data_IF_152289651129
#
_entry.id   IF_152289651129
#
_cell.length_a   1.000
_cell.length_b   1.000
_cell.length_c   1.000
_cell.angle_alpha   90.00
_cell.angle_beta   90.00
_cell.angle_gamma   90.00
#
_symmetry.space_group_name_H-M   'P 1'
#
loop_
_entity.id
_entity.type
_entity.pdbx_description
1 polymer ?
#
# COMPACT_ATOMS: atom_id res chain seq x y z
N UNK A 1 -20.25 10.83 -20.40
CA UNK A 1 -19.74 11.36 -19.38
C UNK A 1 -20.45 11.47 -18.08
N UNK A 2 -21.38 11.51 -18.30
CA UNK A 2 -22.03 12.13 -16.97
C UNK A 2 -22.16 10.87 -16.53
N UNK A 3 -22.46 9.77 -16.72
CA UNK A 3 -22.72 8.14 -16.11
C UNK A 3 -21.30 7.80 -15.61
N UNK A 4 -20.12 7.81 -16.56
CA UNK A 4 -18.83 7.69 -16.25
C UNK A 4 -18.69 8.39 -14.83
N UNK A 5 -18.33 9.24 -14.98
CA UNK A 5 -18.01 10.03 -13.82
C UNK A 5 -19.14 9.73 -12.79
N UNK A 6 -20.06 9.26 -12.80
CA UNK A 6 -21.03 9.15 -11.57
C UNK A 6 -20.55 7.71 -10.53
N UNK A 7 -20.31 6.73 -12.12
CA UNK A 7 -19.53 5.09 -11.35
C UNK A 7 -18.50 5.56 -10.47
N UNK A 8 -17.74 6.34 -10.64
CA UNK A 8 -16.64 6.61 -10.04
C UNK A 8 -17.07 7.16 -8.57
N UNK A 9 -17.51 7.97 -8.78
CA UNK A 9 -18.07 8.77 -7.85
C UNK A 9 -18.62 8.32 -6.38
N UNK A 10 -19.84 6.80 -7.12
CA UNK A 10 -20.54 6.47 -6.49
C UNK A 10 -19.24 5.66 -5.53
N UNK A 11 -18.64 4.59 -6.30
CA UNK A 11 -17.97 3.90 -5.81
C UNK A 11 -17.03 4.38 -5.17
N UNK A 12 -16.03 5.33 -5.06
CA UNK A 12 -15.67 5.94 -4.10
C UNK A 12 -16.30 6.18 -2.63
N UNK A 13 -17.00 6.92 -2.86
CA UNK A 13 -18.17 7.18 -2.14
C UNK A 13 -18.54 6.21 -1.07
N UNK A 14 -19.01 4.76 -1.82
CA UNK A 14 -19.07 3.54 -1.07
C UNK A 14 -18.12 3.20 0.02
N UNK A 15 -17.07 2.91 -0.56
CA UNK A 15 -15.47 2.80 -0.07
C UNK A 15 -15.09 3.55 1.10
N UNK A 16 -15.60 5.01 1.08
CA UNK A 16 -15.09 5.90 1.84
C UNK A 16 -16.45 5.60 3.43
N UNK A 17 -17.83 5.37 3.02
CA UNK A 17 -18.56 5.48 3.86
C UNK A 17 -18.37 3.75 4.64
N UNK A 18 -18.18 2.17 3.84
CA UNK A 18 -17.73 1.40 4.76
C UNK A 18 -16.93 1.31 5.13
N UNK A 19 -15.57 2.23 5.12
CA UNK A 19 -14.30 2.33 5.81
C UNK A 19 -14.46 3.23 7.25
N UNK A 20 -15.71 4.61 7.03
CA UNK A 20 -15.72 5.00 8.67
C UNK A 20 -16.87 4.35 9.29
N UNK A 21 -17.92 3.93 8.51
CA UNK A 21 -19.04 2.38 9.38
C UNK A 21 -18.41 1.34 10.04
N UNK A 22 -17.59 1.08 9.52
CA UNK A 22 -16.61 -0.46 9.83
C UNK A 22 -15.25 -0.61 10.10
N UNK A 23 -14.97 0.26 10.77
CA UNK A 23 -13.14 0.37 11.30
C UNK A 23 -12.99 -0.90 11.73
N UNK A 24 -11.66 -1.28 11.60
CA UNK A 24 -11.57 -2.95 12.38
C UNK A 24 -10.49 -2.69 13.34
N UNK A 25 -10.02 -1.85 13.73
CA UNK A 25 -9.38 -1.74 14.92
C UNK A 25 -8.23 -2.83 15.17
N UNK A 26 -7.20 -2.68 13.93
CA UNK A 26 -5.90 -3.71 14.28
C UNK A 26 -5.08 -3.25 14.90
N UNK A 27 -3.97 -4.55 15.42
CA UNK A 27 -2.80 -3.98 16.14
C UNK A 27 -1.96 -2.91 15.80
N UNK A 28 -1.71 -2.59 14.48
CA UNK A 28 -0.90 -1.09 14.40
C UNK A 28 -1.30 -0.15 14.46
N UNK A 29 -2.92 0.22 14.51
CA UNK A 29 -3.47 1.45 15.31
C UNK A 29 -2.73 1.79 16.69
N UNK A 30 -2.63 0.59 17.49
CA UNK A 30 -2.10 1.20 18.99
C UNK A 30 -0.63 1.60 18.84
N UNK A 31 -0.02 1.15 18.08
CA UNK A 31 1.44 1.52 17.27
C UNK A 31 1.52 2.70 16.99
N UNK A 32 0.70 2.73 16.30
CA UNK A 32 0.60 4.76 15.33
C UNK A 32 -0.26 5.36 16.38
N UNK A 33 -1.15 5.16 17.17
CA UNK A 33 -1.83 6.23 18.68
C UNK A 33 -0.27 6.93 19.41
N UNK A 34 0.43 5.26 19.81
CA UNK A 34 1.55 5.85 20.60
C UNK A 34 2.49 6.28 20.17
N UNK A 35 2.66 6.57 18.65
CA UNK A 35 3.65 7.24 17.67
C UNK A 35 2.93 8.72 17.80
N UNK A 36 2.08 8.85 17.52
CA UNK A 36 1.27 10.43 17.74
C UNK A 36 1.41 11.20 19.07
N UNK A 37 0.92 10.30 20.18
CA UNK A 37 1.43 10.83 21.40
C UNK A 37 2.65 10.89 21.98
N UNK A 38 3.80 10.16 21.87
CA UNK A 38 4.89 10.38 21.53
C UNK A 38 6.07 11.58 20.77
N UNK A 39 5.16 11.93 19.42
CA UNK A 39 5.56 12.78 19.16
C UNK A 39 4.94 14.52 19.98
N UNK A 40 4.00 14.33 20.77
CA UNK A 40 3.34 15.37 21.55
C UNK A 40 4.14 15.39 23.01
N UNK A 41 5.09 14.28 23.10
CA UNK A 41 6.02 14.30 25.18
C UNK A 41 5.64 13.69 25.60
N UNK A 42 4.45 12.88 25.24
CA UNK A 42 4.32 11.69 25.99
C UNK A 42 5.21 10.57 25.92
N UNK A 43 5.84 10.04 27.58
CA UNK A 43 6.82 9.19 27.92
C UNK A 43 6.21 7.84 28.85
N UNK A 44 6.82 6.67 28.86
CA UNK A 44 6.53 5.38 29.94
C UNK A 44 4.96 5.12 29.88
N UNK A 45 4.59 5.26 31.90
CA UNK A 45 3.18 4.91 31.45
C UNK A 45 2.16 6.08 31.29
N UNK A 46 2.31 7.52 30.79
CA UNK A 46 1.78 8.16 30.47
C UNK A 46 1.16 7.55 29.10
N UNK A 47 2.47 6.99 28.24
CA UNK A 47 2.48 7.68 26.94
C UNK A 47 1.63 5.66 26.84
N UNK A 48 1.46 4.86 27.73
CA UNK A 48 0.23 3.58 27.49
C UNK A 48 -0.99 4.34 28.48
N UNK A 49 -0.97 4.83 29.42
CA UNK A 49 -1.75 4.95 29.70
C UNK A 49 -3.24 6.04 29.02
N UNK A 50 -2.63 6.94 28.05
CA UNK A 50 -3.47 8.08 27.25
C UNK A 50 -3.48 7.07 26.04
N UNK A 51 -2.68 6.12 25.37
CA UNK A 51 -2.57 5.06 24.38
C UNK A 51 -3.31 4.41 24.15
N UNK A 52 -3.87 3.68 25.14
CA UNK A 52 -4.86 2.31 25.43
C UNK A 52 -6.63 3.59 26.04
N UNK A 53 -5.79 4.39 27.00
CA UNK A 53 -7.14 5.33 27.72
C UNK A 53 -8.04 5.56 26.50
N UNK A 54 -7.32 6.05 25.39
CA UNK A 54 -8.04 6.99 23.90
C UNK A 54 -8.52 5.60 23.33
N UNK A 55 -8.01 4.64 23.08
CA UNK A 55 -8.02 3.55 21.86
C UNK A 55 -9.46 2.91 22.82
N UNK A 56 -9.83 2.78 24.01
CA UNK A 56 -10.60 1.98 24.82
C UNK A 56 -12.05 3.24 24.72
N UNK A 57 -12.23 4.58 24.53
CA UNK A 57 -13.33 4.91 24.47
C UNK A 57 -13.93 4.63 23.01
N UNK A 58 -13.02 4.64 22.09
CA UNK A 58 -13.55 4.45 20.95
C UNK A 58 -13.57 2.79 20.45
N UNK A 59 -12.77 2.03 20.95
CA UNK A 59 -13.39 0.44 20.57
C UNK A 59 -14.01 0.15 21.76
N UNK A 60 -15.08 -1.00 21.10
CA UNK A 60 -15.73 -1.47 21.54
C UNK A 60 -14.83 -2.88 22.79
N UNK A 61 -15.11 -3.17 24.10
CA UNK A 61 -14.87 -4.34 24.67
C UNK A 61 -14.47 -5.55 23.51
N UNK A 62 -15.20 -5.89 22.61
CA UNK A 62 -15.17 -7.19 21.34
C UNK A 62 -13.70 -7.06 20.54
N UNK A 63 -13.74 -5.50 20.57
CA UNK A 63 -12.54 -5.19 19.11
C UNK A 63 -11.23 -4.63 20.33
N UNK A 64 -11.25 -3.96 21.94
CA UNK A 64 -10.42 -3.91 22.62
C UNK A 64 -9.97 -4.90 23.24
N UNK A 65 -10.24 -6.29 23.86
CA UNK A 65 -9.38 -7.16 23.98
C UNK A 65 -8.62 -8.06 23.33
N UNK A 66 -8.79 -8.28 21.90
CA UNK A 66 -7.74 -9.01 20.82
C UNK A 66 -6.36 -7.76 20.89
N UNK A 67 -6.83 -6.58 21.23
CA UNK A 67 -5.06 -5.89 20.99
C UNK A 67 -4.58 -5.61 22.48
N UNK A 68 -5.11 -6.14 23.44
CA UNK A 68 -4.48 -6.45 24.70
C UNK A 68 -3.88 -7.88 25.02
N UNK A 69 -4.69 -9.07 24.50
CA UNK A 69 -4.34 -10.45 24.93
C UNK A 69 -3.84 -11.08 24.29
N UNK A 70 -3.01 -11.96 24.15
CA UNK A 70 -1.69 -12.63 23.66
C UNK A 70 -0.73 -12.26 24.44
N UNK A 71 0.54 -13.09 24.58
CA UNK A 71 1.51 -13.11 25.16
C UNK A 71 2.75 -12.04 24.88
N UNK A 72 2.77 -11.84 23.76
CA UNK A 72 2.85 -10.15 23.33
C UNK A 72 2.39 -9.05 23.27
N UNK A 73 0.81 -8.86 23.01
CA UNK A 73 0.17 -7.94 23.17
C UNK A 73 -0.01 -7.64 24.45
N UNK A 74 -0.40 -8.72 25.53
CA UNK A 74 -0.44 -8.37 26.88
C UNK A 74 1.15 -7.83 27.63
N UNK A 75 1.97 -7.88 27.17
CA UNK A 75 3.58 -7.41 27.68
C UNK A 75 3.45 -6.07 27.26
N UNK A 76 3.25 -5.41 26.11
CA UNK A 76 2.81 -4.71 25.39
C UNK A 76 2.00 -3.53 26.18
N UNK A 77 0.87 -3.92 26.67
CA UNK A 77 0.35 -3.42 27.27
C UNK A 77 0.27 -2.98 28.59
N UNK A 78 1.32 -3.78 29.34
CA UNK A 78 1.41 -3.63 30.85
C UNK A 78 3.10 -3.53 31.16
N UNK A 79 3.53 -3.13 30.27
CA UNK A 79 5.27 -2.36 30.48
C UNK A 79 5.25 -1.50 29.30
N UNK A 80 5.24 -0.66 29.60
CA UNK A 80 5.39 0.54 29.28
C UNK A 80 6.64 0.61 28.34
N UNK A 81 7.43 0.38 28.79
CA UNK A 81 9.14 0.49 28.25
C UNK A 81 8.70 -0.85 26.68
N UNK A 82 8.01 -1.98 27.06
CA UNK A 82 7.53 -2.83 25.97
C UNK A 82 6.99 -1.91 24.80
N UNK A 83 6.23 -0.84 25.09
CA UNK A 83 5.61 -0.06 23.94
C UNK A 83 6.41 0.48 23.71
N UNK A 84 7.45 1.40 24.22
CA UNK A 84 8.16 2.26 23.78
C UNK A 84 8.51 1.76 22.67
N UNK A 85 9.42 0.67 22.61
CA UNK A 85 10.01 -0.03 22.09
C UNK A 85 9.60 -0.07 20.85
N UNK A 86 8.22 -0.32 20.62
CA UNK A 86 7.86 -0.85 19.62
C UNK A 86 7.66 0.81 18.63
N UNK A 87 7.76 1.75 18.84
CA UNK A 87 7.93 3.11 17.93
C UNK A 87 8.81 3.43 16.90
N UNK A 88 10.07 2.92 17.47
CA UNK A 88 11.12 3.00 16.07
C UNK A 88 10.25 2.23 14.87
N UNK A 89 9.67 1.43 15.09
CA UNK A 89 9.04 0.76 13.58
C UNK A 89 7.93 1.29 12.82
N UNK A 90 7.14 2.33 13.94
CA UNK A 90 5.80 3.30 12.99
C UNK A 90 6.62 4.55 12.95
N UNK A 91 7.35 4.77 13.75
CA UNK A 91 7.74 6.51 13.54
C UNK A 91 8.26 7.09 12.09
N UNK A 92 8.84 6.31 11.50
CA UNK A 92 9.58 6.37 10.09
C UNK A 92 8.28 6.66 9.15
N UNK A 93 6.82 5.99 9.51
CA UNK A 93 5.60 6.77 8.59
C UNK A 93 5.64 8.86 8.91
N UNK A 94 6.30 9.42 8.80
CA UNK A 94 6.48 10.59 9.32
C UNK A 94 5.06 11.39 8.30
N UNK A 95 4.47 10.99 7.44
CA UNK A 95 3.68 11.66 6.86
C UNK A 95 2.26 11.82 7.55
N UNK A 96 2.12 10.23 7.36
CA UNK A 96 1.19 9.42 7.77
C UNK A 96 0.67 9.75 9.48
N UNK A 97 1.93 9.96 10.27
CA UNK A 97 1.57 9.94 11.67
C UNK A 97 1.59 11.80 11.89
N UNK A 98 2.29 12.54 10.96
CA UNK A 98 1.72 14.33 11.26
C UNK A 98 0.50 14.61 10.63
N UNK A 99 -0.26 13.34 9.66
CA UNK A 99 -1.57 13.80 9.31
C UNK A 99 -2.74 13.05 10.44
N UNK A 100 -2.13 12.44 11.35
CA UNK A 100 -3.04 11.85 12.47
C UNK A 100 -2.99 12.96 13.18
N UNK A 101 -2.22 14.05 13.78
CA UNK A 101 -1.75 14.81 14.44
C UNK A 101 -2.52 16.01 14.08
N UNK A 102 -2.20 16.39 12.78
CA UNK A 102 -3.45 17.41 11.93
C UNK A 102 -4.84 17.29 12.26
N UNK A 103 -5.02 15.71 12.15
CA UNK A 103 -6.68 15.38 12.11
C UNK A 103 -6.84 15.82 13.51
N UNK A 104 -6.25 15.59 15.13
CA UNK A 104 -6.27 16.12 16.45
C UNK A 104 -6.69 17.39 16.70
N UNK A 105 -5.63 18.15 16.08
CA UNK A 105 -6.03 19.51 15.83
C UNK A 105 -7.39 20.40 15.46
N UNK A 106 -8.17 19.47 14.67
CA UNK A 106 -9.42 20.09 13.73
C UNK A 106 -10.48 19.34 15.17
N UNK A 107 -10.21 18.20 16.05
CA UNK A 107 -11.24 17.26 16.79
C UNK A 107 -11.56 16.00 16.97
N UNK A 108 -10.65 15.49 15.71
CA UNK A 108 -10.72 14.27 15.71
C UNK A 108 -9.62 13.36 16.88
N UNK A 109 -10.10 12.26 17.79
CA UNK A 109 -9.29 11.20 18.57
C UNK A 109 -8.16 10.45 17.46
N UNK A 110 -6.82 10.65 18.06
CA UNK A 110 -5.56 10.10 17.30
C UNK A 110 -6.25 8.75 17.11
N UNK A 111 -7.22 8.19 17.78
CA UNK A 111 -7.84 6.26 17.28
C UNK A 111 -8.50 7.27 16.17
N UNK A 112 -9.29 7.79 16.01
CA UNK A 112 -10.03 8.18 14.74
C UNK A 112 -9.64 8.15 13.75
N UNK A 113 -8.56 9.26 14.22
CA UNK A 113 -7.48 9.15 12.47
C UNK A 113 -6.88 8.49 11.97
N UNK A 114 -6.51 7.38 12.75
CA UNK A 114 -6.04 6.52 11.82
C UNK A 114 -6.87 6.03 10.59
N UNK A 115 -8.25 5.32 11.13
CA UNK A 115 -9.01 4.77 10.05
C UNK A 115 -9.30 5.64 9.24
N UNK A 116 -9.60 6.92 9.83
CA UNK A 116 -10.00 7.95 8.68
C UNK A 116 -9.36 7.88 7.86
N UNK A 117 -8.34 8.63 7.63
CA UNK A 117 -6.70 8.59 6.97
C UNK A 117 -6.99 7.27 5.91
N UNK A 118 -7.20 6.67 6.31
CA UNK A 118 -7.00 4.83 5.62
C UNK A 118 -8.34 4.85 4.81
N UNK A 119 -9.63 4.87 5.32
CA UNK A 119 -10.67 5.33 4.60
C UNK A 119 -10.85 6.33 3.45
N UNK A 120 -10.26 7.61 3.90
CA UNK A 120 -10.07 8.46 2.93
C UNK A 120 -9.55 8.11 1.54
N UNK A 121 -7.60 8.27 1.83
CA UNK A 121 -7.10 7.79 1.02
C UNK A 121 -7.43 6.23 0.12
N UNK A 122 -8.02 5.49 0.86
CA UNK A 122 -8.55 4.38 -0.20
C UNK A 122 -9.94 4.47 -0.92
N UNK A 123 -10.88 5.71 -0.42
CA UNK A 123 -11.53 6.29 -1.34
C UNK A 123 -10.86 7.22 -2.60
N UNK A 124 -9.82 7.86 -2.50
CA UNK A 124 -9.12 8.86 -3.32
C UNK A 124 -8.45 7.67 -4.11
N UNK A 125 -8.12 6.75 -3.96
CA UNK A 125 -7.44 5.10 -5.02
C UNK A 125 -8.52 5.34 -5.98
N UNK A 126 -9.69 5.10 -5.55
CA UNK A 126 -10.54 4.23 -6.24
C UNK A 126 -10.97 5.61 -6.94
N UNK A 127 -11.18 6.64 -6.88
CA UNK A 127 -11.26 7.52 -8.01
C UNK A 127 -10.22 8.36 -9.11
N UNK A 128 -8.89 7.96 -8.49
CA UNK A 128 -8.02 7.76 -9.66
C UNK A 128 -7.50 6.83 -10.47
N UNK A 129 -7.72 5.25 -9.93
CA UNK A 129 -8.42 4.40 -10.50
C UNK A 129 -9.17 4.01 -11.94
N UNK A 130 -10.60 4.63 -11.36
CA UNK A 130 -11.58 5.30 -12.05
C UNK A 130 -11.01 6.45 -13.58
N UNK A 131 -10.20 7.36 -12.98
CA UNK A 131 -9.41 8.32 -13.99
C UNK A 131 -8.49 7.15 -15.04
N UNK A 132 -7.91 6.02 -14.48
CA UNK A 132 -6.55 5.22 -15.19
C UNK A 132 -7.85 4.33 -15.79
N UNK A 133 -8.44 3.87 -15.44
CA UNK A 133 -9.42 3.04 -16.83
C UNK A 133 -10.15 3.84 -17.82
N UNK A 134 -10.18 5.14 -17.83
CA UNK A 134 -11.26 6.07 -18.15
C UNK A 134 -9.51 6.37 -19.74
N UNK A 135 -8.65 6.07 -19.50
CA UNK A 135 -7.46 5.95 -20.42
C UNK A 135 -7.51 4.75 -21.28
N UNK A 136 -8.01 3.33 -20.81
CA UNK A 136 -8.09 2.25 -21.24
C UNK A 136 -9.55 1.79 -22.14
N UNK A 137 -8.96 0.99 -22.95
CA UNK A 137 -10.22 0.66 -23.25
C UNK A 137 -11.34 -0.40 -22.32
N UNK A 138 -11.05 -0.79 -21.30
CA UNK A 138 -12.05 -1.23 -20.17
C UNK A 138 -13.20 -0.43 -19.73
N UNK A 139 -14.34 -1.15 -19.80
CA UNK A 139 -15.23 -0.23 -19.33
C UNK A 139 -15.59 0.05 -17.88
N UNK A 140 -15.50 1.19 -18.01
CA UNK A 140 -15.97 2.01 -16.59
C UNK A 140 -16.58 1.29 -15.26
N UNK A 141 -17.99 0.57 -15.75
CA UNK A 141 -18.55 -0.28 -15.03
C UNK A 141 -18.15 -1.46 -14.63
N UNK A 142 -16.78 -1.81 -14.84
CA UNK A 142 -15.89 -2.80 -14.63
C UNK A 142 -15.41 -2.19 -12.79
N UNK A 143 -15.23 -0.57 -12.24
CA UNK A 143 -14.52 -0.61 -11.62
C UNK A 143 -14.82 -1.35 -10.08
N UNK A 144 -16.63 -1.26 -9.72
CA UNK A 144 -16.80 -1.51 -8.67
C UNK A 144 -16.56 -3.24 -8.57
N UNK A 145 -16.02 -3.93 -9.55
CA UNK A 145 -15.65 -5.28 -9.17
C UNK A 145 -14.15 -5.34 -9.34
N UNK A 146 -13.39 -4.58 -9.82
CA UNK A 146 -12.27 -4.35 -9.73
C UNK A 146 -11.77 -3.81 -7.98
N UNK A 147 -12.57 -2.97 -7.80
CA UNK A 147 -12.37 -2.18 -6.25
C UNK A 147 -12.25 -3.56 -5.31
N UNK A 148 -13.47 -4.35 -5.13
CA UNK A 148 -14.21 -5.39 -4.92
C UNK A 148 -12.98 -6.19 -4.96
N UNK A 149 -12.55 -6.91 -5.74
CA UNK A 149 -11.54 -8.14 -5.99
C UNK A 149 -9.74 -7.58 -5.61
N UNK A 150 -9.72 -6.32 -5.23
CA UNK A 150 -8.76 -6.05 -5.14
C UNK A 150 -8.30 -5.74 -3.84
N UNK A 151 -8.96 -5.44 -2.76
CA UNK A 151 -9.41 -5.66 -1.75
C UNK A 151 -9.43 -3.79 -0.76
N UNK A 152 -9.93 -3.12 -1.71
CA UNK A 152 -9.59 -1.84 -1.56
C UNK A 152 -10.49 -1.55 0.15
N UNK A 153 -11.61 -1.93 -0.03
CA UNK A 153 -13.07 -2.26 1.37
C UNK A 153 -11.92 -2.70 2.24
N UNK A 154 -11.31 -3.87 2.38
CA UNK A 154 -10.25 -4.34 3.10
C UNK A 154 -9.17 -3.01 3.68
N UNK A 155 -8.47 -2.16 2.57
CA UNK A 155 -7.41 -1.35 3.11
C UNK A 155 -8.05 -0.24 3.67
N UNK A 156 -9.53 0.09 3.54
CA UNK A 156 -10.11 1.36 3.50
C UNK A 156 -10.63 1.05 5.54
N UNK A 157 -10.48 0.00 5.90
CA UNK A 157 -11.36 -0.22 7.13
C UNK A 157 -10.59 -0.20 8.09
N UNK A 158 -9.04 -0.99 7.83
CA UNK A 158 -7.55 -1.54 8.90
C UNK A 158 -6.62 0.21 9.05
N UNK A 159 -6.44 0.34 10.08
CA UNK A 159 -5.48 1.95 10.48
C UNK A 159 -4.06 1.24 9.75
N UNK A 160 -3.41 2.40 8.92
CA UNK A 160 -2.67 1.82 7.76
C UNK A 160 -2.05 2.73 7.30
N UNK A 161 -0.59 3.07 7.06
CA UNK A 161 -0.55 4.14 5.73
C UNK A 161 -0.45 3.50 4.27
N UNK A 162 -0.67 2.28 4.39
CA UNK A 162 -1.06 1.81 3.01
C UNK A 162 -2.05 2.34 1.81
N UNK A 163 -2.77 2.78 2.39
CA UNK A 163 -3.84 3.45 1.48
C UNK A 163 -3.46 4.70 1.22
N UNK A 164 -2.51 5.61 1.70
CA UNK A 164 -2.03 6.60 1.76
C UNK A 164 -1.05 6.20 0.78
N UNK A 165 -0.10 5.15 0.90
CA UNK A 165 0.81 4.80 -0.27
C UNK A 165 0.44 4.59 -1.64
N UNK A 166 -0.64 3.70 -1.54
CA UNK A 166 -1.47 3.19 -2.84
C UNK A 166 -1.96 4.59 -3.51
N UNK A 167 -2.67 5.30 -2.54
CA UNK A 167 -2.96 6.60 -3.94
C UNK A 167 -2.07 7.61 -4.77
N UNK A 168 -0.46 7.36 -3.66
CA UNK A 168 0.34 8.29 -4.48
C UNK A 168 1.09 7.82 -5.00
N UNK A 169 1.03 6.40 -4.99
CA UNK A 169 1.30 5.54 -6.17
C UNK A 169 0.48 5.65 -7.12
N UNK A 170 -0.99 5.36 -7.25
CA UNK A 170 -1.95 5.35 -8.55
C UNK A 170 -1.85 6.76 -8.62
N UNK A 171 -1.08 7.99 -8.27
CA UNK A 171 -1.08 8.93 -8.73
C UNK A 171 -0.12 9.58 -9.96
N UNK A 172 1.15 8.33 -8.88
CA UNK A 172 2.28 8.59 -9.90
C UNK A 172 1.98 7.79 -11.44
N UNK A 173 1.47 6.77 -11.47
CA UNK A 173 1.13 6.37 -12.54
C UNK A 173 0.30 6.66 -13.42
N UNK A 174 -0.96 7.41 -12.56
CA UNK A 174 -1.40 8.26 -13.51
C UNK A 174 -0.74 9.13 -14.54
N UNK A 175 0.13 9.96 -13.71
CA UNK A 175 0.67 11.40 -14.41
C UNK A 175 1.71 10.61 -15.66
N UNK A 176 1.97 9.49 -15.35
CA UNK A 176 3.05 8.44 -16.04
C UNK A 176 2.28 8.73 -17.66
N UNK A 177 1.16 8.04 -17.31
CA UNK A 177 0.45 7.40 -18.56
C UNK A 177 0.10 9.47 -19.42
N UNK A 178 -0.34 10.25 -18.61
CA UNK A 178 -0.68 11.43 -19.14
C UNK A 178 0.74 12.41 -19.30
N UNK A 179 1.97 12.28 -19.23
CA UNK A 179 3.00 12.16 -19.27
C UNK A 179 3.04 13.58 -18.61
N UNK A 180 2.95 13.62 -17.06
CA UNK A 180 2.16 14.69 -16.27
C UNK A 180 3.68 14.76 -15.42
N UNK A 181 4.09 16.16 -15.06
CA UNK A 181 5.86 15.97 -14.20
C UNK A 181 5.42 16.13 -12.61
N UNK A 182 3.99 15.80 -12.06
CA UNK A 182 3.22 15.48 -10.48
C UNK A 182 4.36 14.05 -10.34
N UNK A 183 4.87 13.08 -11.62
CA UNK A 183 5.35 11.85 -11.20
C UNK A 183 7.20 12.17 -10.01
N UNK A 184 7.62 12.98 -10.48
CA UNK A 184 8.87 13.52 -9.94
C UNK A 184 8.67 13.94 -8.85
N UNK A 185 7.24 14.72 -8.20
CA UNK A 185 7.13 14.97 -6.80
C UNK A 185 6.67 13.66 -6.03
N UNK A 186 6.20 13.23 -6.38
CA UNK A 186 5.09 11.63 -6.06
C UNK A 186 6.89 10.79 -5.65
N UNK A 187 7.58 10.59 -6.47
CA UNK A 187 8.45 9.80 -6.14
C UNK A 187 9.45 10.28 -4.81
N UNK A 188 9.46 11.55 -4.68
CA UNK A 188 10.15 12.71 -3.11
C UNK A 188 9.19 12.06 -2.06
N UNK A 189 7.58 12.46 -2.54
CA UNK A 189 7.24 12.23 -1.15
C UNK A 189 7.22 10.59 -0.53
N UNK A 190 7.01 9.71 -1.59
CA UNK A 190 6.66 8.09 -1.60
C UNK A 190 7.40 7.79 -0.28
N UNK A 191 9.15 7.98 -0.09
CA UNK A 191 9.11 7.59 1.27
C UNK A 191 8.84 8.19 2.71
N UNK A 192 8.54 9.45 2.60
CA UNK A 192 7.85 10.08 3.49
C UNK A 192 6.64 9.48 4.28
N UNK A 193 5.68 8.68 3.47
CA UNK A 193 4.58 7.85 3.69
C UNK A 193 5.06 6.86 4.00
N UNK A 194 5.85 6.02 3.37
CA UNK A 194 6.53 4.78 3.86
C UNK A 194 7.75 4.15 3.11
N UNK A 195 8.68 4.28 3.72
CA UNK A 195 9.98 4.17 3.71
C UNK A 195 10.45 3.38 2.37
N UNK A 196 9.66 1.66 2.47
CA UNK A 196 9.61 0.89 1.68
C UNK A 196 9.58 1.08 0.41
N UNK A 197 8.51 2.61 0.10
CA UNK A 197 8.13 3.06 -1.03
C UNK A 197 9.18 3.83 -1.89
N UNK A 198 10.43 3.78 -1.17
CA UNK A 198 11.62 4.30 -2.21
C UNK A 198 11.54 3.26 -3.25
N UNK A 199 11.46 2.24 -3.36
CA UNK A 199 11.89 1.11 -4.67
C UNK A 199 11.24 1.25 -5.92
N UNK A 200 9.19 1.84 -5.39
CA UNK A 200 8.38 2.26 -6.52
C UNK A 200 9.48 3.51 -6.67
N UNK A 201 9.44 4.13 -6.38
CA UNK A 201 10.46 5.90 -6.29
C UNK A 201 11.67 5.49 -7.28
N UNK A 202 12.54 4.36 -6.87
CA UNK A 202 13.34 4.30 -8.17
C UNK A 202 13.42 3.70 -9.54
N UNK A 203 12.01 3.19 -8.78
CA UNK A 203 11.19 2.07 -10.24
C UNK A 203 10.98 3.50 -11.28
N UNK A 204 9.86 4.34 -11.01
CA UNK A 204 9.22 5.68 -11.99
C UNK A 204 10.64 6.55 -11.99
N UNK A 205 11.56 6.98 -11.40
CA UNK A 205 12.60 7.35 -11.91
C UNK A 205 13.61 6.69 -12.84
N UNK A 206 14.05 5.57 -12.87
CA UNK A 206 14.40 4.99 -13.41
C UNK A 206 13.47 5.02 -15.26
N UNK A 207 12.43 4.70 -14.66
CA UNK A 207 11.31 4.39 -16.09
C UNK A 207 11.75 6.15 -16.76
N UNK A 208 11.25 7.12 -16.18
CA UNK A 208 11.58 8.91 -16.42
C UNK A 208 12.83 8.81 -17.50
N UNK A 209 13.84 8.48 -16.35
CA UNK A 209 15.38 8.98 -17.01
C UNK A 209 15.41 8.23 -18.31
N UNK A 210 15.10 7.19 -18.55
CA UNK A 210 15.16 6.42 -19.96
C UNK A 210 13.76 6.99 -20.94
N UNK A 211 12.84 7.22 -20.27
CA UNK A 211 11.81 7.76 -21.25
C UNK A 211 10.99 8.81 -21.35
N UNK A 212 11.99 9.77 -20.32
CA UNK A 212 11.61 11.10 -20.80
C UNK A 212 12.73 12.21 -20.12
N UNK A 213 12.32 12.85 -18.84
CA UNK A 213 13.86 13.78 -18.45
C UNK A 213 14.22 13.19 -17.09
N UNK A 214 15.23 13.48 -17.99
CA UNK A 214 16.84 12.62 -17.29
C UNK A 214 16.49 13.43 -15.67
N UNK A 215 17.27 15.01 -15.88
CA UNK A 215 17.52 15.65 -14.98
C UNK A 215 16.47 15.52 -13.55
N UNK A 216 15.33 15.85 -14.33
CA UNK A 216 14.50 16.06 -13.06
C UNK A 216 14.67 14.58 -12.60
N UNK A 217 14.52 13.44 -13.48
CA UNK A 217 14.61 11.81 -12.63
C UNK A 217 15.44 11.60 -11.68
N UNK A 218 16.73 12.51 -12.09
CA UNK A 218 17.54 12.26 -10.98
C UNK A 218 17.87 13.04 -9.79
N UNK A 219 17.50 14.04 -9.58
CA UNK A 219 16.75 14.88 -9.14
C UNK A 219 16.08 14.46 -8.11
N UNK A 220 15.21 13.63 -8.56
CA UNK A 220 13.98 13.25 -7.68
C UNK A 220 14.01 12.26 -6.89
N UNK A 221 15.50 11.15 -7.56
CA UNK A 221 15.48 9.72 -7.18
C UNK A 221 16.33 10.12 -6.04
N UNK A 222 17.64 10.96 -6.28
CA UNK A 222 18.22 11.85 -4.93
C UNK A 222 17.91 12.14 -3.63
N UNK A 223 16.66 12.95 -4.27
CA UNK A 223 16.16 13.64 -3.14
C UNK A 223 15.01 12.93 -2.38
N UNK A 224 14.46 11.60 -3.14
CA UNK A 224 13.90 10.68 -2.49
C UNK A 224 14.93 9.74 -1.35
N UNK A 225 15.62 9.83 -1.91
CA UNK A 225 17.21 8.58 -0.98
C UNK A 225 17.26 9.81 -0.32
N UNK A 226 17.43 11.00 -0.48
CA UNK A 226 18.04 12.15 1.53
C UNK A 226 17.01 11.93 2.00
N UNK A 227 15.57 11.85 1.77
CA UNK A 227 14.68 11.80 2.45
C UNK A 227 14.50 10.27 3.37
N UNK A 228 14.76 9.18 2.72
CA UNK A 228 14.40 8.18 3.51
C UNK A 228 16.01 8.15 4.28
N UNK A 229 16.68 8.88 4.16
CA UNK A 229 17.79 8.32 5.01
C UNK A 229 17.92 9.33 6.14
N UNK A 230 17.00 10.43 6.13
CA UNK A 230 16.59 11.65 7.08
C UNK A 230 15.58 11.44 7.49
N UNK A 231 14.64 10.63 7.45
CA UNK A 231 13.40 9.84 8.10
C UNK A 231 13.46 8.67 8.94
N UNK A 232 15.06 7.64 8.36
CA UNK A 232 15.47 6.46 9.10
C UNK A 232 16.26 7.10 10.15
N UNK A 233 17.20 8.31 10.24
CA UNK A 233 17.63 8.53 11.39
C UNK A 233 17.29 9.18 12.18
N UNK A 234 16.25 10.59 12.38
CA UNK A 234 15.78 11.09 12.57
C UNK A 234 14.57 10.32 13.66
N UNK A 235 14.17 9.02 13.40
CA UNK A 235 13.12 8.50 13.74
C UNK A 235 13.57 7.14 14.42
N UNK A 236 14.99 7.36 14.68
CA UNK A 236 16.07 5.91 15.51
C UNK A 236 15.21 4.33 14.95
N UNK A 237 15.16 3.89 13.82
CA UNK A 237 14.63 3.28 13.28
C UNK A 237 16.00 2.20 13.28
N UNK A 238 14.81 0.87 13.86
CA UNK A 238 16.16 -0.57 14.63
C UNK A 238 17.07 -0.79 13.08
N UNK A 239 16.63 -0.25 11.69
CA UNK A 239 16.99 -0.90 10.94
C UNK A 239 16.26 -2.31 10.22
N UNK A 240 17.11 -2.77 8.92
CA UNK A 240 16.55 -3.37 8.00
C UNK A 240 16.60 -4.97 8.50
N UNK A 241 17.65 -5.71 9.01
CA UNK A 241 17.52 -6.58 10.14
C UNK A 241 16.99 -7.06 11.50
N UNK A 242 17.14 -6.14 12.37
CA UNK A 242 15.80 -6.36 13.50
C UNK A 242 14.60 -6.04 12.98
N UNK A 243 14.12 -5.29 12.13
CA UNK A 243 12.31 -5.87 11.38
C UNK A 243 12.28 -6.99 10.91
N UNK A 244 13.10 -7.48 9.69
CA UNK A 244 13.24 -8.38 9.01
C UNK A 244 12.64 -9.97 10.76
N UNK A 245 13.72 -9.91 11.15
CA UNK A 245 13.95 -10.90 12.26
C UNK A 245 12.55 -10.85 13.64
N UNK A 246 12.15 -9.25 13.89
CA UNK A 246 11.23 -8.86 14.88
C UNK A 246 9.95 -9.80 14.02
N UNK A 247 10.01 -9.50 12.53
CA UNK A 247 8.75 -9.86 12.10
C UNK A 247 8.45 -11.67 11.46
N UNK A 248 10.03 -11.64 11.07
CA UNK A 248 9.82 -13.27 10.35
C UNK A 248 10.24 -14.66 10.76
N UNK A 249 11.63 -14.24 11.88
CA UNK A 249 12.21 -15.21 12.57
C UNK A 249 12.15 -15.75 13.97
N UNK A 250 12.06 -14.27 14.31
CA UNK A 250 11.78 -14.67 16.06
C UNK A 250 9.87 -14.86 16.34
N UNK A 251 9.84 -15.15 17.46
CA UNK A 251 8.80 -15.56 18.30
C UNK A 251 8.76 -13.66 18.45
N UNK A 252 7.50 -13.29 17.92
CA UNK A 252 7.39 -11.92 18.62
C UNK A 252 7.50 -11.44 19.75
N UNK A 253 8.88 -11.04 20.10
CA UNK A 253 9.58 -10.27 21.25
C UNK A 253 8.83 -9.15 21.55
N UNK A 254 8.24 -8.83 22.76
CA UNK A 254 7.61 -7.73 23.48
C UNK A 254 8.94 -6.80 23.34
N UNK A 255 10.15 -6.82 23.01
CA UNK A 255 11.25 -5.91 23.54
C UNK A 255 12.01 -6.34 21.92
N UNK A 256 11.60 -5.80 20.87
CA UNK A 256 12.18 -5.48 20.17
C UNK A 256 13.93 -4.91 19.95
N UNK A 257 14.13 -3.97 20.99
CA UNK A 257 15.67 -3.28 20.97
C UNK A 257 16.68 -4.74 21.30
N UNK A 258 15.96 -5.75 22.51
CA UNK A 258 16.77 -6.63 22.66
C UNK A 258 16.72 -7.94 21.76
N UNK A 259 16.23 -7.49 20.60
CA UNK A 259 16.62 -8.96 19.47
C UNK A 259 17.87 -9.35 19.43
N UNK A 260 18.17 -10.68 19.58
CA UNK A 260 18.96 -10.95 18.83
C UNK A 260 19.35 -11.98 17.62
N UNK A 261 20.14 -10.79 16.66
CA UNK A 261 19.84 -11.21 14.79
C UNK A 261 20.31 -12.80 14.69
N UNK A 262 19.83 -12.94 14.15
CA UNK A 262 19.85 -14.86 13.72
C UNK A 262 21.05 -14.80 12.71
N UNK A 263 22.19 -15.15 13.03
CA UNK A 263 23.27 -15.63 11.83
C UNK A 263 22.77 -16.81 11.28
N UNK A 264 22.17 -17.65 10.98
CA UNK A 264 21.74 -19.18 10.17
C UNK A 264 21.03 -18.62 9.61
N UNK A 265 21.80 -18.61 8.21
CA UNK A 265 21.15 -18.95 7.10
C UNK A 265 19.96 -19.38 6.56
N UNK A 266 19.56 -20.84 7.23
CA UNK A 266 18.70 -21.20 7.22
C UNK A 266 17.11 -20.90 7.94
N UNK A 267 17.52 -19.31 8.45
CA UNK A 267 16.30 -18.72 9.44
C UNK A 267 15.69 -17.48 8.46
N UNK A 268 16.75 -17.57 7.23
CA UNK A 268 15.97 -16.30 6.77
C UNK A 268 15.51 -17.16 5.34
N UNK A 269 15.63 -18.11 5.28
CA UNK A 269 15.08 -19.14 4.03
C UNK A 269 13.82 -19.28 4.17
N UNK A 270 13.34 -19.43 5.78
CA UNK A 270 11.83 -20.15 6.16
C UNK A 270 10.85 -19.33 5.90
N UNK A 271 10.93 -18.18 5.82
CA UNK A 271 10.24 -17.00 5.25
C UNK A 271 9.77 -17.18 3.87
N UNK A 272 10.77 -17.30 3.14
CA UNK A 272 10.69 -17.83 1.41
C UNK A 272 9.80 -18.86 1.26
N UNK A 273 10.10 -19.86 1.95
CA UNK A 273 9.60 -20.98 2.09
C UNK A 273 7.82 -20.92 2.65
N UNK A 274 7.28 -20.22 3.26
CA UNK A 274 6.42 -20.10 3.93
C UNK A 274 5.62 -19.15 2.89
N UNK A 275 6.23 -17.96 2.48
CA UNK A 275 5.36 -17.32 1.30
C UNK A 275 4.95 -17.65 -0.01
N UNK A 276 5.77 -19.05 -0.27
CA UNK A 276 5.77 -19.41 -1.75
C UNK A 276 4.70 -20.40 -1.76
N UNK A 277 4.47 -20.91 -0.18
CA UNK A 277 3.28 -21.55 0.20
C UNK A 277 1.66 -20.78 0.26
N UNK A 278 2.30 -19.59 0.49
CA UNK A 278 0.71 -18.79 1.29
C UNK A 278 0.66 -17.99 -0.34
N UNK A 279 1.33 -17.85 -1.28
CA UNK A 279 1.11 -16.79 -2.36
C UNK A 279 0.26 -18.44 -3.45
N UNK A 280 0.42 -19.60 -3.01
CA UNK A 280 -0.52 -20.76 -3.88
C UNK A 280 -1.77 -19.98 -3.65
N UNK A 281 -2.16 -20.30 -2.24
CA UNK A 281 -3.59 -20.26 -1.68
C UNK A 281 -4.01 -18.77 -1.94
N UNK A 282 -3.54 -17.99 -2.26
CA UNK A 282 -3.25 -16.32 -2.09
C UNK A 282 -4.63 -15.66 -3.09
N UNK A 283 -5.93 -15.01 -3.06
CA UNK A 283 -6.73 -14.86 -4.13
C UNK A 283 -5.98 -13.54 -5.17
N UNK A 284 -5.83 -13.16 -4.96
CA UNK A 284 -4.59 -12.37 -5.92
C UNK A 284 -4.01 -12.81 -6.81
N UNK A 285 -3.22 -14.34 -6.37
CA UNK A 285 -2.58 -14.69 -7.45
C UNK A 285 -3.14 -15.25 -8.56
N UNK A 286 -4.62 -15.45 -8.56
CA UNK A 286 -5.03 -15.74 -10.02
C UNK A 286 -4.87 -14.73 -10.99
N UNK A 287 -4.95 -13.23 -10.58
CA UNK A 287 -4.41 -12.03 -11.12
C UNK A 287 -3.24 -12.06 -11.90
N UNK A 288 -2.10 -12.97 -10.86
CA UNK A 288 -0.86 -12.80 -11.08
C UNK A 288 -0.85 -13.86 -12.54
N UNK A 289 -1.17 -14.88 -12.25
CA UNK A 289 -0.99 -16.32 -13.10
C UNK A 289 -1.69 -15.70 -14.27
N UNK A 290 -3.27 -15.14 -14.72
CA UNK A 290 -3.37 -14.74 -15.64
C UNK A 290 -3.08 -13.71 -16.68
N UNK A 291 -2.30 -12.72 -15.65
CA UNK A 291 -1.40 -11.71 -16.38
C UNK A 291 -0.28 -12.17 -17.00
N UNK A 292 0.52 -13.21 -16.50
CA UNK A 292 1.45 -13.88 -16.92
C UNK A 292 1.21 -14.67 -18.10
N UNK A 293 -0.03 -15.43 -18.09
CA UNK A 293 -0.80 -16.54 -19.01
C UNK A 293 -0.90 -15.22 -20.43
N UNK A 294 -1.79 -14.26 -19.88
CA UNK A 294 -2.01 -13.49 -21.15
C UNK A 294 -0.71 -12.80 -21.85
N UNK A 295 0.19 -12.40 -20.79
CA UNK A 295 1.96 -11.70 -21.55
C UNK A 295 1.97 -12.55 -22.50
N UNK A 296 2.53 -14.35 -21.92
CA UNK A 296 2.90 -15.35 -22.98
C UNK A 296 2.24 -15.58 -23.88
N UNK A 297 0.53 -15.49 -24.11
CA UNK A 297 0.20 -15.61 -25.51
C UNK A 297 0.21 -14.25 -26.25
N UNK A 298 0.20 -13.22 -25.85
CA UNK A 298 0.39 -12.31 -27.07
C UNK A 298 1.93 -11.05 -26.70
N UNK A 299 2.78 -11.93 -26.47
CA UNK A 299 4.16 -10.94 -26.42
C UNK A 299 4.46 -10.27 -27.50
N UNK A 300 4.62 -10.81 -28.43
CA UNK A 300 4.64 -9.97 -29.59
C UNK A 300 3.73 -8.91 -30.38
N UNK A 301 2.46 -8.45 -29.19
CA UNK A 301 1.69 -7.59 -29.40
C UNK A 301 2.04 -6.14 -28.06
N UNK A 302 2.54 -6.98 -27.31
CA UNK A 302 3.07 -6.00 -26.07
C UNK A 302 3.95 -5.16 -26.04
N UNK A 303 5.13 -5.54 -26.58
CA UNK A 303 5.96 -4.98 -27.06
C UNK A 303 6.47 -3.22 -27.32
N UNK A 304 6.80 -2.97 -26.40
CA UNK A 304 7.10 -0.81 -25.99
C UNK A 304 5.74 -0.02 -26.42
N UNK A 305 4.88 -0.33 -25.06
CA UNK A 305 3.83 0.21 -24.64
C UNK A 305 3.85 1.01 -23.58
N UNK A 306 3.97 2.10 -23.49
CA UNK A 306 3.73 2.94 -22.28
C UNK A 306 2.36 2.05 -21.70
N UNK A 307 1.31 2.18 -22.00
CA UNK A 307 0.45 0.96 -21.36
C UNK A 307 1.05 0.21 -20.31
N UNK A 308 1.94 -0.58 -21.25
CA UNK A 308 2.35 -2.47 -20.46
C UNK A 308 3.18 -1.56 -19.17
N UNK A 309 4.34 -0.75 -19.35
CA UNK A 309 5.12 -0.40 -18.05
C UNK A 309 4.00 -0.13 -16.93
N UNK A 310 3.00 1.15 -17.38
CA UNK A 310 2.77 2.08 -16.42
C UNK A 310 1.19 0.98 -15.60
N UNK A 311 0.57 -0.14 -16.07
CA UNK A 311 -0.38 -0.93 -15.57
C UNK A 311 0.08 -2.30 -15.75
N UNK A 312 1.55 -2.81 -16.23
CA UNK A 312 1.90 -4.49 -15.62
C UNK A 312 3.03 -4.58 -15.22
N UNK A 313 4.09 -3.92 -15.94
CA UNK A 313 5.44 -3.62 -15.69
C UNK A 313 5.83 -3.23 -14.43
N UNK A 314 5.43 -2.09 -13.90
CA UNK A 314 6.37 -1.50 -12.85
C UNK A 314 5.33 -1.93 -11.88
N UNK A 315 4.13 -1.91 -11.72
CA UNK A 315 3.65 -2.42 -10.67
C UNK A 315 3.84 -4.35 -9.94
N UNK A 316 3.97 -5.08 -11.17
CA UNK A 316 4.62 -6.40 -10.95
C UNK A 316 6.08 -6.12 -10.46
N UNK A 317 6.82 -5.58 -10.66
CA UNK A 317 8.63 -5.61 -11.01
C UNK A 317 8.30 -5.23 -9.31
N UNK A 318 7.46 -3.69 -9.15
CA UNK A 318 7.51 -3.56 -7.60
C UNK A 318 6.88 -4.32 -6.52
N UNK A 319 6.06 -5.16 -6.49
CA UNK A 319 5.57 -6.08 -5.83
C UNK A 319 7.13 -7.20 -5.82
N UNK A 320 7.43 -7.81 -6.84
CA UNK A 320 8.43 -8.50 -6.62
C UNK A 320 9.37 -8.30 -5.60
N UNK A 321 10.10 -6.93 -5.93
CA UNK A 321 11.04 -6.66 -5.25
C UNK A 321 10.44 -6.39 -3.83
N UNK A 322 9.61 -5.68 -3.52
CA UNK A 322 9.13 -5.88 -2.04
C UNK A 322 8.72 -7.33 -1.64
N UNK A 323 8.43 -7.61 -2.04
CA UNK A 323 8.35 -10.06 -1.60
C UNK A 323 9.51 -10.18 -1.30
N UNK A 324 10.42 -9.78 -2.42
CA UNK A 324 11.97 -10.30 -1.87
C UNK A 324 12.28 -9.93 -0.84
N UNK A 325 12.29 -8.46 -0.43
CA UNK A 325 12.75 -7.79 0.79
C UNK A 325 11.78 -8.16 2.15
N UNK A 326 10.57 -8.06 2.00
CA UNK A 326 9.68 -8.74 3.07
C UNK A 326 8.35 -9.35 2.27
N UNK A 327 9.20 -10.92 2.93
CA UNK A 327 8.35 -11.80 2.68
C UNK A 327 7.33 -12.38 3.74
N UNK A 328 6.35 -11.04 2.80
CA UNK A 328 4.88 -10.93 3.45
C UNK A 328 4.01 -10.96 2.58
N UNK A 329 2.80 -11.51 2.60
CA UNK A 329 1.36 -11.55 1.58
C UNK A 329 0.46 -11.10 1.83
N UNK A 330 0.65 -10.29 3.20
CA UNK A 330 -0.54 -8.82 3.46
C UNK A 330 -1.26 -8.43 2.34
N UNK A 331 -2.46 -8.40 1.92
CA UNK A 331 -3.76 -7.88 0.93
C UNK A 331 -3.16 -6.36 0.97
N UNK A 332 -3.24 -5.90 1.95
CA UNK A 332 -2.90 -4.41 1.96
C UNK A 332 -1.29 -3.72 1.28
N UNK A 333 -0.48 -4.41 0.98
CA UNK A 333 0.62 -4.42 0.08
C UNK A 333 0.61 -4.15 -0.91
N UNK A 334 -0.61 -4.97 -1.53
CA UNK A 334 -0.44 -5.57 -3.03
C UNK A 334 -1.74 -4.67 -3.85
N UNK A 335 -2.94 -3.83 -3.41
CA UNK A 335 -3.78 -3.27 -3.57
C UNK A 335 -3.69 -2.75 -4.95
N UNK A 336 -3.01 -1.69 -5.00
CA UNK A 336 -2.80 -0.91 -6.30
C UNK A 336 -1.82 -1.54 -6.93
N UNK A 337 -1.26 -2.71 -7.03
CA UNK A 337 -0.43 -3.20 -7.80
C UNK A 337 -1.10 -4.22 -8.70
N UNK A 338 -2.05 -4.77 -8.03
CA UNK A 338 -3.14 -5.65 -8.59
C UNK A 338 -4.01 -5.19 -9.14
N UNK A 339 -4.79 -3.92 -8.60
CA UNK A 339 -5.48 -3.06 -9.40
C UNK A 339 -5.20 -3.13 -10.54
N UNK A 340 -3.88 -2.28 -10.79
CA UNK A 340 -3.24 -2.40 -12.52
C UNK A 340 -2.84 -3.29 -13.05
N UNK A 341 -2.73 -4.25 -13.00
CA UNK A 341 -2.20 -5.46 -13.12
C UNK A 341 -3.70 -6.24 -13.97
N UNK A 342 -4.75 -6.19 -12.89
CA UNK A 342 -6.29 -6.21 -13.17
C UNK A 342 -6.88 -5.28 -14.54
N UNK A 343 -6.58 -4.55 -14.46
CA UNK A 343 -7.08 -3.22 -15.69
C UNK A 343 -6.43 -3.57 -17.11
N UNK A 344 -4.53 -3.95 -16.52
CA UNK A 344 -3.77 -4.27 -17.82
C UNK A 344 -4.50 -5.50 -18.70
N UNK A 345 -4.44 -6.34 -17.84
CA UNK A 345 -5.42 -7.94 -18.42
C UNK A 345 -7.03 -7.68 -18.88
N UNK A 346 -7.55 -6.54 -18.39
CA UNK A 346 -8.61 -6.20 -19.12
C UNK A 346 -8.87 -5.80 -19.90
N UNK A 347 -7.74 -4.56 -20.48
CA UNK A 347 -7.95 -3.72 -21.61
C UNK A 347 -7.22 -4.69 -22.48
N UNK A 348 -6.09 -5.46 -22.20
CA UNK A 348 -5.81 -6.60 -23.20
C UNK A 348 -6.74 -7.94 -23.96
N UNK A 349 -7.71 -7.76 -22.91
CA UNK A 349 -9.13 -8.63 -23.53
C UNK A 349 -10.12 -7.92 -24.16
N UNK A 350 -9.99 -7.11 -23.67
CA UNK A 350 -11.37 -5.88 -24.52
C UNK A 350 -10.43 -5.56 -25.28
N UNK A 351 -9.48 -5.04 -25.77
CA UNK A 351 -8.60 -4.75 -27.33
C UNK A 351 -8.62 -6.08 -28.34
N UNK A 352 -8.63 -7.58 -27.67
CA UNK A 352 -8.25 -8.43 -28.40
C UNK A 352 -9.92 -8.93 -29.10
N UNK A 353 -10.85 -9.15 -28.71
CA UNK A 353 -12.10 -8.83 -28.72
C UNK A 353 -12.79 -8.12 -29.79
N UNK A 354 -12.50 -6.52 -29.36
CA UNK A 354 -13.06 -5.72 -30.70
C UNK A 354 -12.61 -5.76 -31.95
N UNK A 355 -11.25 -6.29 -32.20
CA UNK A 355 -10.57 -6.68 -33.56
C UNK A 355 -10.87 -8.01 -33.67
N UNK A 356 -11.44 -8.91 -33.20
CA UNK A 356 -12.10 -10.15 -33.59
C UNK A 356 -13.26 -9.57 -33.78
N UNK A 357 -14.23 -8.96 -33.43
CA UNK A 357 -15.36 -8.17 -34.02
C UNK A 357 -15.83 -7.98 -35.37
N UNK A 358 -14.75 -7.24 -35.48
CA UNK A 358 -14.12 -6.40 -36.97
C UNK A 358 -13.68 -7.34 -37.92
N UNK A 359 -13.24 -7.89 -37.35
CA UNK A 359 -12.55 -9.18 -38.97
C UNK A 359 -14.10 -9.79 -39.44
N UNK A 360 -14.67 -10.18 -38.56
CA UNK A 360 -15.77 -11.12 -38.84
C UNK A 360 -16.78 -10.26 -39.27
N UNK A 361 -16.71 -9.07 -38.82
CA UNK A 361 -17.69 -7.81 -39.71
C UNK A 361 -17.55 -7.76 -41.21
N UNK A 362 -16.25 -7.55 -41.57
CA UNK A 362 -15.57 -7.77 -43.04
C UNK A 362 -16.09 -8.42 -43.75
N UNK A 363 -15.60 -9.85 -42.93
CA UNK A 363 -15.95 -10.99 -43.71
C UNK A 363 -17.26 -11.16 -44.40
N UNK A 364 -18.67 -11.18 -43.59
CA UNK A 364 -19.79 -11.13 -43.58
C UNK A 364 -20.29 -10.06 -44.64
N UNK A 365 -19.54 -8.23 -45.17
CA UNK A 365 -20.03 -7.57 -45.91
C UNK A 365 -19.38 -7.89 -47.52
N UNK A 366 -18.30 -9.11 -47.46
CA UNK A 366 -17.81 -9.50 -48.64
C UNK A 366 -18.66 -10.16 -49.14
N UNK A 367 -19.28 -10.97 -48.69
CA UNK A 367 -19.92 -12.40 -48.99
C UNK A 367 -21.40 -11.54 -48.88
#
# INVERSE_FOLDING_TARGET
MAVRYGIILITATIILVYGLLKPEHNWDMVAYVAAAFHKDGYRGGDLTRETYGEIKKEASTKRFLPLITGEYRETVFKDPSSLEQQLPFYSIRVAYIQLIRLLKDIGLSYTKSTYVISAVFASLSVLVLGLIILETAVPIAMLPIIVAVTGYTEVARISTPDAMAGFFSLVGIYSLIRRGKLVFFIAVILPLIRTDFILLSALLMTFTYFHGNRLFSLFSLVSAVVIYVLVTQLNGNYGYLTLFNFTFIGSFTPYPADIVISHKLSDYLIPYAKLLESLIAHPHSVVYVLALYLLWLNHAKVEDKLEFYCLCGLPFLFITMHMLLFPSDHYRFFVFSVSLILVWSLDLVTRLARKSATLSSAIRSKT
#
